data_IF_127612897189
#
_entry.id   IF_127612897189
#
_cell.length_a   1.000
_cell.length_b   1.000
_cell.length_c   1.000
_cell.angle_alpha   90.00
_cell.angle_beta   90.00
_cell.angle_gamma   90.00
#
_symmetry.space_group_name_H-M   'P 1'
#
loop_
_entity.id
_entity.type
_entity.pdbx_description
1 polymer ?
#
# COMPACT_ATOMS: atom_id res chain seq x y z
N UNK A 1 -5.63 25.05 1.77
CA UNK A 1 -5.94 24.26 2.33
C UNK A 1 -5.45 22.02 2.08
N UNK A 2 -4.57 21.67 2.67
CA UNK A 2 -4.47 19.92 1.33
C UNK A 2 -5.46 19.07 1.62
N UNK A 3 -6.27 19.04 0.54
CA UNK A 3 -7.46 18.43 0.29
C UNK A 3 -6.66 17.00 0.69
N UNK A 4 -6.67 16.35 1.87
CA UNK A 4 -6.56 15.01 2.52
C UNK A 4 -7.78 14.49 1.94
N UNK A 5 -7.88 14.04 0.60
CA UNK A 5 -9.11 12.87 0.26
C UNK A 5 -8.50 11.49 0.84
N UNK A 6 -8.52 10.94 2.09
CA UNK A 6 -8.12 9.98 2.37
C UNK A 6 -8.47 9.00 1.52
N UNK A 7 -7.76 9.06 0.38
CA UNK A 7 -7.66 7.87 -1.00
C UNK A 7 -7.09 6.54 -0.32
N UNK A 8 -7.51 5.61 0.68
CA UNK A 8 -7.26 4.47 0.30
C UNK A 8 -7.28 3.23 -0.37
N UNK A 9 -6.30 3.08 -0.49
CA UNK A 9 -5.44 2.60 -1.99
C UNK A 9 -5.58 0.75 -1.89
N UNK A 10 -5.77 0.35 -2.84
CA UNK A 10 -5.93 -1.36 -2.32
C UNK A 10 -4.60 -1.78 -2.72
N UNK A 11 -4.16 -3.04 -2.10
CA UNK A 11 -2.86 -3.94 -2.90
C UNK A 11 -2.82 -3.72 -4.48
N UNK A 12 -3.67 -3.57 -5.65
CA UNK A 12 -3.71 -3.46 -6.49
C UNK A 12 -3.54 -2.03 -7.08
N UNK A 13 -4.09 -1.07 -6.55
CA UNK A 13 -3.46 0.62 -6.82
C UNK A 13 -2.48 1.05 -6.62
N UNK A 14 -1.83 -0.10 -5.43
CA UNK A 14 -0.56 0.75 -4.67
C UNK A 14 0.66 -0.34 -5.88
N UNK A 15 0.10 -1.38 -6.09
CA UNK A 15 1.24 -2.36 -6.81
C UNK A 15 1.07 -1.22 -8.41
N UNK A 16 0.35 -0.62 -9.04
CA UNK A 16 -0.02 0.14 -9.85
C UNK A 16 0.76 1.22 -10.19
N UNK A 17 0.32 1.95 -9.07
CA UNK A 17 1.39 3.28 -8.50
C UNK A 17 3.27 3.07 -8.36
N UNK A 18 3.19 2.38 -8.07
CA UNK A 18 4.67 1.81 -7.70
C UNK A 18 5.30 0.76 -8.92
N UNK A 19 4.47 0.06 -10.23
CA UNK A 19 4.73 -0.21 -11.20
C UNK A 19 5.60 -1.69 -10.59
N UNK A 20 5.04 -2.03 -9.89
CA UNK A 20 5.45 -3.82 -9.33
C UNK A 20 4.48 -4.14 -9.33
N UNK A 21 4.91 -6.11 -9.14
CA UNK A 21 3.47 -7.00 -9.17
C UNK A 21 3.19 -7.02 -7.61
N UNK A 22 1.64 -6.91 -7.58
CA UNK A 22 0.88 -7.21 -6.14
C UNK A 22 1.37 -8.00 -5.15
N UNK A 23 1.97 -9.10 -5.94
CA UNK A 23 2.61 -10.17 -4.87
C UNK A 23 3.69 -9.27 -3.92
N UNK A 24 4.73 -8.13 -4.71
CA UNK A 24 6.15 -7.91 -3.74
C UNK A 24 5.46 -6.77 -3.17
N UNK A 25 4.11 -6.45 -3.59
CA UNK A 25 3.07 -5.33 -2.53
C UNK A 25 2.51 -6.00 -0.90
N UNK A 26 1.90 -7.12 -1.67
CA UNK A 26 1.43 -8.26 -0.49
C UNK A 26 2.62 -8.50 0.93
N UNK A 27 3.78 -9.15 0.29
CA UNK A 27 4.82 -9.40 1.12
C UNK A 27 5.74 -8.41 1.92
N UNK A 28 5.80 -7.29 0.70
CA UNK A 28 6.27 -6.06 1.44
C UNK A 28 5.53 -5.53 3.09
N UNK A 29 4.41 -5.53 2.84
CA UNK A 29 2.92 -5.47 3.69
C UNK A 29 3.32 -6.36 4.81
N UNK A 30 3.35 -7.93 4.67
CA UNK A 30 3.17 -8.56 5.90
C UNK A 30 4.75 -8.24 6.40
N UNK A 31 5.77 -7.95 5.65
CA UNK A 31 7.10 -8.30 6.12
C UNK A 31 7.29 -6.69 7.22
N UNK A 32 6.58 -5.61 6.55
CA UNK A 32 6.65 -4.61 7.28
C UNK A 32 5.75 -4.13 8.60
N UNK A 33 4.73 -5.55 9.07
CA UNK A 33 3.74 -5.11 9.24
C UNK A 33 2.32 -4.62 9.35
N UNK A 34 2.19 -4.03 8.41
CA UNK A 34 1.41 -2.48 7.82
C UNK A 34 -0.13 -3.78 7.87
N UNK A 35 -0.68 -2.61 9.02
CA UNK A 35 -2.06 -2.90 9.00
C UNK A 35 -2.81 -2.22 7.86
N UNK A 36 -3.57 -2.84 7.62
CA UNK A 36 -4.96 -2.01 6.49
C UNK A 36 -5.52 -0.73 7.45
N UNK A 37 -5.91 -0.33 6.60
CA UNK A 37 -6.24 1.44 6.75
C UNK A 37 -7.66 1.53 7.22
N UNK A 38 -8.00 0.27 6.63
CA UNK A 38 -10.19 0.01 6.03
C UNK A 38 -9.74 -1.35 5.57
N UNK A 39 -10.72 -2.50 5.89
CA UNK A 39 -11.04 -3.90 5.19
C UNK A 39 -12.76 -3.67 4.90
N UNK A 40 -12.69 -3.75 4.08
CA UNK A 40 -14.34 -3.94 2.97
C UNK A 40 -14.33 -5.11 2.67
N UNK A 41 -15.09 -6.09 3.58
CA UNK A 41 -14.75 -7.58 2.87
C UNK A 41 -13.74 -8.21 2.92
N UNK A 42 -13.21 -8.80 1.65
CA UNK A 42 -12.30 -9.59 1.33
C UNK A 42 -10.91 -8.63 0.76
N UNK A 43 -10.97 -7.42 1.05
CA UNK A 43 -10.38 -6.14 0.39
C UNK A 43 -9.45 -5.68 1.76
N UNK A 44 -8.21 -5.11 1.57
CA UNK A 44 -7.59 -4.75 2.77
C UNK A 44 -7.81 -3.43 2.03
N UNK A 45 -8.00 -2.18 2.59
CA UNK A 45 -7.24 -0.82 1.97
C UNK A 45 -6.24 0.22 2.53
N UNK A 46 -5.41 0.33 2.34
CA UNK A 46 -4.25 1.08 2.90
C UNK A 46 -4.30 2.23 2.37
N UNK A 47 -3.76 3.73 3.63
CA UNK A 47 -3.70 4.62 3.20
C UNK A 47 -2.26 4.93 2.51
N UNK A 48 -2.51 5.97 1.91
CA UNK A 48 -1.37 6.61 0.69
C UNK A 48 -0.31 6.54 1.60
N UNK A 49 -0.04 7.01 2.64
CA UNK A 49 1.23 7.10 3.72
C UNK A 49 1.67 5.91 3.86
N UNK A 50 1.64 4.34 3.70
CA UNK A 50 2.16 3.10 3.07
C UNK A 50 2.40 2.93 2.05
N UNK A 51 2.26 3.41 1.02
CA UNK A 51 2.67 3.67 -0.85
C UNK A 51 4.50 3.91 -0.63
N UNK A 52 5.47 4.94 -0.06
CA UNK A 52 6.68 5.60 0.54
C UNK A 52 7.25 3.84 1.40
N UNK A 53 6.65 3.68 2.23
CA UNK A 53 7.01 2.89 3.06
C UNK A 53 7.48 1.21 2.14
N UNK A 54 6.76 0.89 1.84
CA UNK A 54 6.53 -0.23 0.69
C UNK A 54 7.56 0.05 -0.62
N UNK A 55 7.62 1.21 -1.07
CA UNK A 55 8.28 1.60 -2.06
C UNK A 55 9.47 1.26 -1.00
N UNK A 56 9.90 1.87 -0.37
CA UNK A 56 11.35 2.05 0.39
C UNK A 56 11.94 0.36 0.78
N UNK A 57 11.25 -0.49 1.59
CA UNK A 57 11.17 -1.72 1.73
C UNK A 57 11.54 -3.12 0.63
N UNK A 58 11.21 -2.64 -0.94
CA UNK A 58 11.09 -2.94 -2.34
C UNK A 58 12.26 -2.25 -3.14
N UNK A 59 12.45 -1.30 -2.99
CA UNK A 59 13.08 -0.22 -3.79
C UNK A 59 14.78 0.11 -2.97
N UNK A 60 15.27 -0.46 -2.06
CA UNK A 60 15.98 -0.65 -1.23
C UNK A 60 17.36 -1.62 -1.84
N UNK A 61 17.70 -1.33 -2.84
CA UNK A 61 19.20 -1.90 -2.87
C UNK A 61 19.83 -1.05 -4.09
#
# INVERSE_FOLDING_TARGET
MKNQKEELLTVGKIAEQLSIPASKVKKAIQELGIQPTAKKGACNYFSKDVVPKIKKAIGGK
#
